data_IF_057842647145
#
_entry.id   IF_057842647145
#
_cell.length_a   1.000
_cell.length_b   1.000
_cell.length_c   1.000
_cell.angle_alpha   90.00
_cell.angle_beta   90.00
_cell.angle_gamma   90.00
#
_symmetry.space_group_name_H-M   'P 1'
#
loop_
_entity.id
_entity.type
_entity.pdbx_description
1 polymer ?
#
# COMPACT_ATOMS: atom_id res chain seq x y z
N UNK A 1 7.55 -0.14 9.71
CA UNK A 1 7.07 -0.98 8.67
C UNK A 1 6.41 -2.52 9.21
N UNK A 2 6.01 -3.17 9.01
CA UNK A 2 5.12 -3.75 9.76
C UNK A 2 5.51 -5.63 9.31
N UNK A 3 5.08 -6.53 10.23
CA UNK A 3 5.84 -7.43 9.86
C UNK A 3 4.27 -8.91 10.04
N UNK A 4 4.20 -9.75 9.66
CA UNK A 4 3.24 -11.06 9.76
C UNK A 4 3.76 -12.29 9.51
N UNK A 5 4.19 -13.22 10.31
CA UNK A 5 4.91 -14.32 9.71
C UNK A 5 6.42 -13.87 9.85
N UNK A 6 6.82 -13.23 10.29
CA UNK A 6 8.49 -12.61 10.10
C UNK A 6 8.53 -11.32 9.16
N UNK A 7 7.35 -11.86 8.14
CA UNK A 7 7.70 -11.70 6.41
C UNK A 7 7.14 -10.05 6.63
N UNK A 8 7.54 -8.93 5.48
CA UNK A 8 6.94 -7.62 5.11
C UNK A 8 5.91 -7.22 4.17
N UNK A 9 5.03 -8.01 4.43
CA UNK A 9 4.10 -8.22 3.27
C UNK A 9 3.56 -6.68 2.83
N UNK A 10 3.04 -6.22 1.55
CA UNK A 10 2.87 -4.94 1.00
C UNK A 10 0.72 -5.58 0.49
N UNK A 11 0.41 -6.63 0.31
CA UNK A 11 -0.84 -6.64 -0.13
C UNK A 11 -1.53 -6.53 0.79
N UNK A 12 -3.21 -6.93 0.75
CA UNK A 12 -4.32 -5.90 1.47
C UNK A 12 -4.78 -7.28 2.83
N UNK A 13 -4.17 -8.26 2.46
CA UNK A 13 -4.73 -9.29 3.38
C UNK A 13 -3.96 -9.16 4.64
N UNK A 14 -2.13 -9.27 4.63
CA UNK A 14 -1.74 -9.36 6.19
C UNK A 14 -0.51 -8.08 5.84
N UNK A 15 -1.04 -7.13 5.00
CA UNK A 15 0.47 -6.25 4.16
C UNK A 15 -0.01 -4.51 4.79
N UNK A 16 0.90 -3.86 4.20
CA UNK A 16 0.80 -2.41 3.95
C UNK A 16 -0.72 -2.06 3.67
N UNK A 17 -1.13 -2.75 2.55
CA UNK A 17 -2.42 -2.48 1.73
C UNK A 17 -3.32 -1.84 2.60
N UNK A 18 -3.28 -3.40 3.69
CA UNK A 18 -4.56 -3.45 4.02
C UNK A 18 -4.82 -2.99 5.52
N UNK A 19 -3.37 -2.27 6.16
CA UNK A 19 -3.36 -1.56 7.05
C UNK A 19 -3.15 -0.07 6.85
N UNK A 20 -2.86 0.24 5.58
CA UNK A 20 -3.48 2.01 5.49
C UNK A 20 -4.86 2.01 4.84
N UNK A 21 -5.31 0.81 4.37
CA UNK A 21 -6.85 1.14 4.21
C UNK A 21 -7.81 0.98 5.00
N UNK A 22 -6.82 0.44 6.17
CA UNK A 22 -8.08 0.58 7.81
C UNK A 22 -7.86 1.95 7.52
N UNK A 23 -6.91 3.07 8.18
CA UNK A 23 -6.39 3.91 8.80
C UNK A 23 -6.86 4.86 8.08
N UNK A 24 -7.26 4.79 6.85
CA UNK A 24 -7.80 6.26 5.73
C UNK A 24 -9.39 5.46 6.49
N UNK A 25 -9.58 5.09 6.95
CA UNK A 25 -11.24 5.35 7.47
C UNK A 25 -11.51 6.04 8.32
N UNK A 26 -10.05 6.15 9.40
CA UNK A 26 -9.98 7.23 10.47
C UNK A 26 -9.57 8.83 10.38
N UNK A 27 -10.08 9.85 11.36
CA UNK A 27 -8.96 10.85 11.30
C UNK A 27 -8.25 10.80 11.83
N UNK A 28 -6.95 11.43 10.89
CA UNK A 28 -5.64 10.99 11.01
C UNK A 28 -5.09 12.56 11.74
N UNK A 29 -4.21 12.65 12.78
CA UNK A 29 -3.19 13.40 13.14
C UNK A 29 -2.58 14.18 11.78
N UNK A 30 -2.24 15.32 11.55
CA UNK A 30 -1.32 15.61 10.55
C UNK A 30 0.06 14.72 10.52
N UNK A 31 0.67 14.11 11.16
CA UNK A 31 1.93 13.73 11.64
C UNK A 31 1.12 12.28 10.82
N UNK A 32 0.70 11.80 11.67
CA UNK A 32 0.10 10.46 11.13
C UNK A 32 -0.72 10.72 9.40
N UNK A 33 -1.06 11.65 8.86
CA UNK A 33 -1.32 11.76 7.69
C UNK A 33 -0.56 11.81 7.08
N UNK A 34 1.22 12.53 7.42
CA UNK A 34 1.91 12.42 6.54
C UNK A 34 2.91 11.42 6.43
N UNK A 35 3.23 10.13 7.55
CA UNK A 35 3.69 9.15 7.67
C UNK A 35 2.65 8.08 6.60
N UNK A 36 1.16 8.12 6.39
CA UNK A 36 0.52 7.22 5.63
C UNK A 36 0.75 7.44 3.72
N UNK A 37 0.87 8.82 3.92
CA UNK A 37 1.24 9.62 2.37
C UNK A 37 2.40 9.30 1.73
N UNK A 38 3.67 9.22 3.10
CA UNK A 38 5.34 8.65 2.97
C UNK A 38 4.98 7.58 2.85
N UNK A 39 4.06 6.55 3.00
CA UNK A 39 4.73 4.92 2.85
C UNK A 39 3.97 4.72 1.92
N UNK A 40 2.17 5.31 0.99
CA UNK A 40 1.56 5.14 -0.22
C UNK A 40 2.75 5.62 -1.59
N UNK A 41 3.26 6.38 -0.78
CA UNK A 41 4.34 6.90 -2.24
C UNK A 41 5.61 6.06 -2.31
N UNK A 42 5.88 5.68 -1.43
CA UNK A 42 7.17 4.45 -1.35
C UNK A 42 6.25 3.24 -1.84
N UNK A 43 5.32 2.93 -1.58
CA UNK A 43 5.04 1.79 -2.29
C UNK A 43 4.58 2.03 -3.57
N UNK A 44 4.46 3.21 -4.04
CA UNK A 44 3.56 3.59 -5.75
C UNK A 44 4.97 3.56 -6.08
N UNK A 45 6.27 4.35 -5.75
CA UNK A 45 7.50 4.27 -6.60
C UNK A 45 8.72 2.89 -6.91
N UNK A 46 7.81 1.77 -5.78
CA UNK A 46 8.74 0.72 -5.76
C UNK A 46 8.16 -0.52 -6.52
N UNK A 47 7.12 0.32 -7.37
CA UNK A 47 6.09 -0.81 -8.04
C UNK A 47 6.77 -1.81 -9.36
N UNK A 48 6.74 -2.86 -9.77
CA UNK A 48 7.61 -3.43 -10.66
C UNK A 48 7.59 -2.42 -12.20
N UNK A 49 8.37 -1.80 -12.32
CA UNK A 49 8.38 -0.70 -13.86
C UNK A 49 7.85 -0.84 -15.13
N UNK A 50 7.80 -2.15 -15.61
CA UNK A 50 7.00 -2.52 -16.70
C UNK A 50 5.72 -3.38 -16.44
N UNK A 51 5.15 -3.61 -15.65
CA UNK A 51 3.49 -4.24 -15.49
C UNK A 51 3.07 -2.81 -14.75
N UNK A 52 3.73 -2.38 -13.83
CA UNK A 52 2.89 -1.43 -12.73
C UNK A 52 2.51 -2.44 -11.90
N UNK A 53 2.61 -3.85 -11.47
CA UNK A 53 2.28 -4.46 -10.45
C UNK A 53 3.11 -4.07 -9.20
N UNK A 54 2.61 -4.51 -8.20
CA UNK A 54 3.01 -4.62 -6.83
C UNK A 54 3.77 -6.17 -6.09
N UNK A 55 5.04 -5.87 -5.55
CA UNK A 55 5.40 -7.20 -4.72
C UNK A 55 4.44 -7.28 -4.02
N UNK A 56 4.38 -8.73 -3.69
CA UNK A 56 3.91 -9.44 -2.67
C UNK A 56 4.32 -9.01 -1.19
N UNK A 57 5.70 -8.84 -1.05
CA UNK A 57 6.76 -8.46 0.46
C UNK A 57 8.19 -7.89 -0.24
N UNK A 58 8.58 -7.11 0.59
CA UNK A 58 9.55 -6.07 0.47
C UNK A 58 10.76 -7.03 0.16
N UNK A 59 11.12 -6.69 -1.20
CA UNK A 59 12.50 -7.12 -1.79
C UNK A 59 12.18 -8.30 -2.72
N UNK A 60 10.45 -8.74 -2.63
CA UNK A 60 10.40 -10.26 -3.51
C UNK A 60 10.32 -9.63 -5.21
N UNK A 61 11.24 -10.24 -6.17
CA UNK A 61 11.41 -10.03 -7.54
C UNK A 61 10.30 -10.52 -8.32
N UNK A 62 9.50 -11.20 -7.92
CA UNK A 62 7.87 -12.47 -8.52
C UNK A 62 7.52 -11.26 -8.80
N UNK A 63 6.66 -11.18 -10.10
CA UNK A 63 6.16 -10.06 -10.69
C UNK A 63 5.09 -11.67 -11.24
N UNK A 64 3.88 -12.10 -10.41
CA UNK A 64 3.33 -13.10 -10.80
C UNK A 64 1.92 -13.20 -10.01
N UNK A 65 1.82 -11.95 -8.98
CA UNK A 65 0.55 -12.02 -8.27
C UNK A 65 -0.66 -10.69 -8.75
N UNK A 66 -2.10 -11.05 -9.24
CA UNK A 66 -2.44 -9.81 -9.64
C UNK A 66 -4.18 -10.00 -8.55
N UNK A 67 -4.32 -10.40 -7.02
CA UNK A 67 -4.61 -10.80 -6.57
C UNK A 67 -5.23 -9.44 -5.46
N UNK A 68 -6.66 -9.84 -4.90
CA UNK A 68 -6.74 -8.53 -3.95
C UNK A 68 -5.89 -9.21 -2.74
N UNK A 69 -5.38 -10.32 -2.24
CA UNK A 69 -4.76 -10.88 -1.31
C UNK A 69 -3.17 -10.48 -1.09
N UNK A 70 -2.59 -10.17 -2.28
CA UNK A 70 -1.28 -9.72 -3.11
C UNK A 70 -1.03 -8.82 -4.63
N UNK A 71 -0.76 -8.52 -4.30
CA UNK A 71 -0.79 -7.48 -5.75
C UNK A 71 -1.62 -6.45 -6.51
N UNK A 72 -1.44 -5.89 -7.28
CA UNK A 72 -2.29 -4.53 -7.88
C UNK A 72 -4.17 -4.42 -7.23
N UNK A 73 -4.70 -6.05 -7.52
CA UNK A 73 -5.92 -5.64 -7.10
C UNK A 73 -6.07 -5.00 -5.50
N UNK A 74 -5.29 -5.35 -4.53
CA UNK A 74 -5.12 -5.13 -3.16
C UNK A 74 -4.90 -3.12 -2.66
N UNK A 75 -4.00 -3.16 -3.92
CA UNK A 75 -3.22 -2.08 -3.36
C UNK A 75 -4.22 -0.57 -4.58
N UNK A 76 -4.73 -1.33 -5.60
CA UNK A 76 -5.84 -0.63 -6.28
C UNK A 76 -6.97 -0.02 -5.16
N UNK A 77 -7.48 -0.79 -4.22
CA UNK A 77 -8.59 -0.49 -3.27
C UNK A 77 -8.32 0.57 -2.54
N UNK A 78 -6.80 0.28 -1.74
CA UNK A 78 -6.06 1.27 -1.25
C UNK A 78 -6.07 2.55 -1.53
N UNK A 79 -5.31 2.57 -2.78
CA UNK A 79 -5.56 3.81 -3.51
C UNK A 79 -6.65 4.79 -3.88
N UNK A 80 -7.21 3.79 -4.05
CA UNK A 80 -8.64 4.37 -4.53
C UNK A 80 -9.48 5.18 -3.27
N UNK A 81 -8.99 4.56 -2.37
CA UNK A 81 -9.29 5.40 -0.67
C UNK A 81 -8.69 6.30 -0.83
N UNK A 82 -7.73 6.21 -0.45
CA UNK A 82 -6.40 7.45 -0.54
C UNK A 82 -6.93 8.32 -1.17
N UNK A 83 -6.99 8.29 -2.28
CA UNK A 83 -7.24 9.56 -3.52
C UNK A 83 -8.97 10.10 -2.71
N UNK A 84 -9.77 9.49 -2.46
CA UNK A 84 -11.00 10.28 -1.91
C UNK A 84 -11.18 10.79 -0.83
N UNK A 85 -9.93 10.67 0.32
CA UNK A 85 -9.74 11.36 1.49
C UNK A 85 -8.87 12.30 1.09
N UNK A 86 -8.53 12.40 -0.06
CA UNK A 86 -7.39 13.91 -0.58
C UNK A 86 -6.22 13.54 -0.26
N UNK A 87 -5.47 12.19 0.17
CA UNK A 87 -3.97 12.53 0.95
C UNK A 87 -3.05 12.35 -0.22
N UNK A 88 -3.56 11.92 -1.65
CA UNK A 88 -3.02 12.16 -2.26
C UNK A 88 -2.70 13.42 -3.49
N UNK A 89 -3.57 14.61 -3.04
CA UNK A 89 -3.54 16.14 -4.17
C UNK A 89 -3.38 17.07 -3.05
N UNK A 90 -2.38 17.18 -2.05
CA UNK A 90 -2.41 18.01 -1.43
C UNK A 90 -0.97 18.35 -1.63
N UNK A 91 -0.73 18.99 -2.65
CA UNK A 91 1.36 19.50 -2.67
C UNK A 91 1.39 20.34 -1.72
#
# INVERSE_FOLDING_TARGET
>A
MYRWHGTRYWGAANGLAGILHVLLHFPLSPQDAEDVKATLRYMMSNRFPHSGNYPSSEGNPRDNFVRWSHGATGMAITLCKASQVCLLWSA
#
